data_IF_204141252271
#
_entry.id   IF_204141252271
#
_cell.length_a   1.000
_cell.length_b   1.000
_cell.length_c   1.000
_cell.angle_alpha   90.00
_cell.angle_beta   90.00
_cell.angle_gamma   90.00
#
_symmetry.space_group_name_H-M   'P 1'
#
loop_
_entity.id
_entity.type
_entity.pdbx_description
1 polymer ?
#
# COMPACT_ATOMS: atom_id res chain seq x y z
N UNK A 1 -4.85 -26.77 -4.40
CA UNK A 1 -5.76 -25.12 -4.20
C UNK A 1 -5.74 -24.58 -2.87
N UNK A 2 -5.19 -24.77 -1.50
CA UNK A 2 -5.02 -23.97 -0.70
C UNK A 2 -3.94 -22.83 -0.28
N UNK A 3 -2.96 -23.12 -0.65
CA UNK A 3 -1.59 -22.33 -1.04
C UNK A 3 -1.85 -20.65 -1.96
N UNK A 4 -2.68 -20.44 -2.91
CA UNK A 4 -3.31 -19.34 -3.26
C UNK A 4 -4.21 -18.40 -2.22
N UNK A 5 -5.43 -19.47 -1.62
CA UNK A 5 -6.33 -18.74 -0.46
C UNK A 5 -5.53 -18.02 0.67
N UNK A 6 -4.67 -18.73 1.34
CA UNK A 6 -3.78 -18.27 1.77
C UNK A 6 -3.19 -17.42 1.61
N UNK A 7 -2.76 -17.36 0.45
CA UNK A 7 -2.21 -15.81 0.50
C UNK A 7 -2.71 -14.68 0.20
N UNK A 8 -4.34 -14.56 -0.64
CA UNK A 8 -4.98 -13.45 -0.46
C UNK A 8 -5.59 -13.13 1.12
N UNK A 9 -5.54 -14.07 1.47
CA UNK A 9 -6.06 -13.78 2.92
C UNK A 9 -4.83 -13.14 4.13
N UNK A 10 -4.03 -13.10 3.66
CA UNK A 10 -2.07 -12.42 4.07
C UNK A 10 -2.46 -11.03 3.50
N UNK A 11 -2.82 -11.23 2.57
CA UNK A 11 -2.82 -9.42 1.75
C UNK A 11 -3.60 -8.71 2.57
N UNK A 12 -4.70 -8.95 2.14
CA UNK A 12 -6.16 -8.46 3.06
C UNK A 12 -6.02 -8.21 4.85
N UNK A 13 -5.03 -9.08 5.03
CA UNK A 13 -4.86 -8.79 6.78
C UNK A 13 -3.77 -7.79 6.71
N UNK A 14 -3.32 -8.00 5.75
CA UNK A 14 -2.28 -6.54 6.32
C UNK A 14 -2.39 -5.39 5.89
N UNK A 15 -3.09 -5.42 4.64
CA UNK A 15 -3.99 -3.87 3.99
C UNK A 15 -4.65 -3.32 4.69
N UNK A 16 -5.50 -3.98 5.95
CA UNK A 16 -5.99 -4.18 7.02
C UNK A 16 -5.22 -3.33 7.89
N UNK A 17 -4.28 -3.91 8.47
CA UNK A 17 -3.01 -3.20 9.23
C UNK A 17 -2.46 -1.87 8.57
N UNK A 18 -2.20 -1.81 7.50
CA UNK A 18 -1.51 -0.87 6.84
C UNK A 18 -2.35 0.24 7.05
N UNK A 19 -3.54 0.48 6.64
CA UNK A 19 -4.93 1.18 6.59
C UNK A 19 -5.03 1.84 8.44
N UNK A 20 -5.16 0.73 9.25
CA UNK A 20 -5.23 1.10 10.71
C UNK A 20 -3.97 2.13 10.97
N UNK A 21 -3.24 1.47 11.03
CA UNK A 21 -1.24 2.30 11.07
C UNK A 21 -1.47 3.65 10.45
N UNK A 22 -1.78 4.00 9.45
CA UNK A 22 -1.83 4.86 8.69
C UNK A 22 -2.84 5.79 8.99
N UNK A 23 -4.03 6.03 9.53
CA UNK A 23 -5.44 6.15 10.65
C UNK A 23 -4.46 6.74 11.58
N UNK A 24 -3.93 6.33 12.16
CA UNK A 24 -3.39 6.43 13.36
C UNK A 24 -1.79 7.33 13.46
N UNK A 25 -1.77 7.64 12.22
CA UNK A 25 -0.36 8.75 12.48
C UNK A 25 1.00 7.39 12.61
N UNK A 26 0.96 6.31 12.35
CA UNK A 26 1.93 5.22 12.61
C UNK A 26 2.38 4.77 11.62
N UNK A 27 2.50 6.05 10.45
CA UNK A 27 3.45 5.67 9.05
C UNK A 27 4.43 4.87 8.80
N UNK A 28 5.92 4.72 9.93
CA UNK A 28 6.73 4.01 10.07
C UNK A 28 6.26 2.54 10.18
N UNK A 29 5.18 1.81 11.01
CA UNK A 29 4.32 0.69 11.30
C UNK A 29 4.34 0.45 9.87
N UNK A 30 3.23 1.05 9.28
CA UNK A 30 2.56 0.63 8.14
C UNK A 30 3.63 0.24 7.20
N UNK A 31 4.75 1.14 7.11
CA UNK A 31 5.70 0.83 5.81
C UNK A 31 6.41 0.15 6.43
N UNK A 32 6.45 -0.82 7.84
CA UNK A 32 7.26 -2.01 8.27
C UNK A 32 6.52 -2.81 7.70
N UNK A 33 5.00 -3.28 7.82
CA UNK A 33 4.30 -3.99 7.29
C UNK A 33 3.92 -4.20 6.01
N UNK A 34 4.45 -3.18 5.04
CA UNK A 34 4.01 -3.48 3.54
C UNK A 34 5.36 -3.94 3.28
N UNK A 35 6.67 -3.27 3.85
CA UNK A 35 7.96 -4.08 3.30
C UNK A 35 8.18 -5.61 3.29
N UNK A 36 7.11 -6.02 5.02
CA UNK A 36 7.05 -7.57 4.92
C UNK A 36 5.86 -8.14 3.89
N UNK A 37 5.65 -7.80 3.35
CA UNK A 37 4.58 -8.42 2.19
C UNK A 37 5.33 -9.34 1.21
N UNK A 38 5.27 -10.48 1.11
CA UNK A 38 6.08 -10.72 0.05
C UNK A 38 5.77 -10.63 -1.29
N UNK A 39 3.88 -10.65 -1.79
CA UNK A 39 3.92 -9.62 -2.69
C UNK A 39 2.21 -8.70 -2.38
N UNK A 40 2.61 -7.58 -3.47
CA UNK A 40 1.99 -6.44 -2.77
C UNK A 40 0.57 -6.18 -3.94
N UNK A 41 -0.64 -6.44 -4.13
CA UNK A 41 -1.53 -6.00 -5.23
C UNK A 41 -1.62 -4.76 -5.86
N UNK A 42 -2.07 -4.36 -6.21
CA UNK A 42 -2.36 -2.50 -6.38
C UNK A 42 -3.43 -2.33 -5.19
N UNK A 43 -4.30 -3.02 -4.74
CA UNK A 43 -4.56 -1.94 -3.36
C UNK A 43 -4.13 -2.09 -2.27
N UNK A 44 -3.07 -3.00 -1.97
CA UNK A 44 -1.46 -2.89 -1.05
C UNK A 44 -1.00 -1.25 -1.18
N UNK A 45 -1.06 -1.34 -2.63
CA UNK A 45 -0.23 0.11 -3.17
C UNK A 45 -0.99 1.43 -2.45
N UNK A 46 -2.11 1.45 -3.29
CA UNK A 46 -2.80 2.05 -3.06
C UNK A 46 -3.24 3.13 -1.88
N UNK A 47 -3.48 1.59 -0.91
CA UNK A 47 -3.88 1.91 0.06
C UNK A 47 -2.57 2.49 1.18
N UNK A 48 -1.36 2.39 0.37
CA UNK A 48 -0.38 3.21 1.17
C UNK A 48 -0.05 4.82 0.82
N UNK A 49 -0.40 4.69 -0.37
CA UNK A 49 0.34 5.85 -0.81
C UNK A 49 -1.14 6.93 -0.94
N UNK A 50 -2.52 6.20 -0.54
CA UNK A 50 -3.50 7.47 -0.35
C UNK A 50 -3.42 7.36 1.38
N UNK A 51 -2.57 6.35 2.42
CA UNK A 51 -2.84 6.96 3.63
C UNK A 51 -1.55 7.85 3.93
N UNK A 52 -0.51 8.00 3.21
CA UNK A 52 0.36 9.14 3.43
C UNK A 52 0.08 10.53 2.63
N UNK A 53 -0.48 10.30 1.75
CA UNK A 53 -0.94 11.64 1.21
C UNK A 53 -2.00 12.38 2.19
N UNK A 54 -3.20 11.29 2.93
CA UNK A 54 -3.82 11.56 4.02
C UNK A 54 -3.02 12.32 5.11
N UNK A 55 -1.86 11.37 5.59
CA UNK A 55 -1.07 12.17 6.49
C UNK A 55 0.47 13.25 6.43
N UNK A 56 0.15 13.41 5.23
CA UNK A 56 0.69 14.89 4.72
C UNK A 56 2.10 14.61 4.28
N UNK A 57 2.65 12.77 3.95
CA UNK A 57 3.65 12.30 3.85
C UNK A 57 3.74 12.44 2.40
N UNK A 58 3.56 13.31 1.34
CA UNK A 58 3.58 13.43 0.22
C UNK A 58 4.75 12.95 -0.19
N UNK A 59 5.68 13.73 -0.12
CA UNK A 59 7.05 13.19 -0.81
C UNK A 59 7.62 11.24 -0.83
N UNK A 60 6.87 10.80 0.57
CA UNK A 60 7.30 9.30 0.70
C UNK A 60 5.87 8.56 -0.59
N UNK A 61 5.04 9.03 -0.37
CA UNK A 61 4.15 8.75 -1.35
C UNK A 61 4.44 9.17 -3.03
N UNK A 62 4.91 10.04 -3.47
CA UNK A 62 5.72 10.26 -4.25
C UNK A 62 7.02 9.41 -4.59
N UNK A 63 7.90 9.33 -3.45
CA UNK A 63 8.88 8.35 -4.64
C UNK A 63 8.26 6.98 -3.99
N UNK A 64 7.29 6.41 -3.06
CA UNK A 64 6.69 5.31 -3.86
C UNK A 64 6.47 5.20 -4.92
N UNK A 65 5.36 6.02 -5.55
CA UNK A 65 4.88 6.25 -6.32
C UNK A 65 5.58 6.22 -7.76
N UNK A 66 6.89 6.58 -7.42
CA UNK A 66 8.25 6.68 -8.68
C UNK A 66 9.11 5.41 -8.68
N UNK A 67 8.92 4.55 -7.77
CA UNK A 67 9.41 3.21 -7.69
C UNK A 67 8.64 2.09 -7.93
N UNK A 68 8.48 2.15 -9.88
CA UNK A 68 8.25 0.77 -10.34
C UNK A 68 8.51 0.07 -11.32
N UNK A 69 9.76 -0.65 -11.42
CA UNK A 69 10.21 -1.18 -12.26
C UNK A 69 9.38 -1.97 -14.12
N UNK A 70 8.39 -1.26 -13.83
CA UNK A 70 7.95 -2.06 -14.90
C UNK A 70 6.73 -0.68 -15.79
N UNK A 71 7.25 -0.52 -16.24
CA UNK A 71 5.87 0.59 -17.30
C UNK A 71 4.47 0.57 -17.77
N UNK A 72 3.71 1.42 -16.36
CA UNK A 72 2.10 1.20 -16.34
C UNK A 72 1.34 1.46 -15.26
N UNK A 73 1.85 2.60 -14.59
CA UNK A 73 1.27 3.54 -13.42
C UNK A 73 1.14 5.08 -13.68
N UNK A 74 0.43 5.49 -14.83
CA UNK A 74 -0.44 7.01 -15.59
C UNK A 74 -1.92 6.22 -15.59
N UNK A 75 -2.67 7.59 -15.48
CA UNK A 75 -3.41 7.77 -14.23
C UNK A 75 -4.50 7.94 -13.75
N UNK A 76 -4.62 5.95 -13.71
CA UNK A 76 -6.11 5.65 -13.81
C UNK A 76 -6.08 5.54 -12.16
N UNK A 77 -5.48 6.05 -11.07
CA UNK A 77 -5.77 5.58 -9.75
C UNK A 77 -5.80 6.98 -8.87
N UNK A 78 -5.92 8.09 -9.35
CA UNK A 78 -6.28 9.19 -8.33
C UNK A 78 -7.29 9.82 -8.72
N UNK A 79 -8.46 8.55 -9.66
CA UNK A 79 -10.24 9.06 -9.95
C UNK A 79 -10.92 8.51 -8.89
N UNK A 80 -10.25 8.34 -7.76
CA UNK A 80 -11.55 7.68 -6.90
C UNK A 80 -10.82 8.91 -5.08
N UNK A 81 -10.40 9.80 -5.09
CA UNK A 81 -11.02 10.94 -4.66
C UNK A 81 -12.04 11.57 -5.12
#
# INVERSE_FOLDING_TARGET
MVIKKAYVAITFVCNSLVNMYLKSGMDSEARAVFDTMASRDEVTWNSLIAGYVTNGLELEAFELSSCPGDSARLPFFFSTV
#
